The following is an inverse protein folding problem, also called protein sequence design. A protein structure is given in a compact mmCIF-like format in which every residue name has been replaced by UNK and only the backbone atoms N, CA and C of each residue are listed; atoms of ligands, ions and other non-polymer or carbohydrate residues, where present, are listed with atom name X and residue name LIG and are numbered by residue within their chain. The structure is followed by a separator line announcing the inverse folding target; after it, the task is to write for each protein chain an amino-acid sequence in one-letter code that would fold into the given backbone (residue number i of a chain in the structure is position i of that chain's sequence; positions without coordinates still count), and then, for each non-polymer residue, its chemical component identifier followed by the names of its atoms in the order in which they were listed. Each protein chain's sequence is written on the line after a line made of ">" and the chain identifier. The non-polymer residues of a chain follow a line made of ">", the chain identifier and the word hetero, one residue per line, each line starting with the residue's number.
data_IF_822787595196
#
_entry.id   IF_822787595196
#
_cell.length_a   1.000
_cell.length_b   1.000
_cell.length_c   1.000
_cell.angle_alpha   90.00
_cell.angle_beta   90.00
_cell.angle_gamma   90.00
#
_symmetry.space_group_name_H-M   'P 1'
#
loop_
_entity.id
_entity.type
_entity.pdbx_description
1 polymer ?
#
# COMPACT_ATOMS: atom_id res chain seq x y z
N UNK A 1 7.20 -9.14 -17.74
CA UNK A 1 8.30 -10.21 -17.57
C UNK A 1 7.88 -10.43 -16.21
N UNK A 2 7.27 -11.45 -15.84
CA UNK A 2 7.26 -12.32 -14.35
C UNK A 2 8.49 -12.71 -14.24
N UNK A 3 8.92 -12.28 -13.00
CA UNK A 3 10.45 -12.26 -12.40
C UNK A 3 10.27 -13.74 -11.86
N UNK A 4 10.62 -15.09 -12.39
CA UNK A 4 10.64 -16.38 -12.29
C UNK A 4 11.22 -16.58 -10.80
N UNK A 5 12.11 -16.03 -10.08
CA UNK A 5 13.08 -15.98 -8.88
C UNK A 5 12.06 -15.28 -7.79
N UNK A 6 11.92 -16.14 -6.49
CA UNK A 6 11.08 -15.84 -5.57
C UNK A 6 12.12 -14.74 -4.29
N UNK A 7 13.41 -15.27 -4.56
CA UNK A 7 14.67 -14.81 -4.20
C UNK A 7 15.10 -13.10 -4.71
N UNK A 8 14.78 -12.46 -5.64
CA UNK A 8 14.27 -11.26 -6.26
C UNK A 8 13.21 -10.65 -5.83
N UNK A 9 12.12 -10.82 -6.32
CA UNK A 9 11.05 -10.28 -6.12
C UNK A 9 11.27 -10.32 -4.62
N UNK A 10 11.45 -11.23 -3.32
CA UNK A 10 12.04 -10.60 -1.81
C UNK A 10 12.51 -9.73 -1.51
N UNK A 11 13.81 -9.66 -2.57
CA UNK A 11 14.77 -8.15 -2.57
C UNK A 11 14.24 -7.01 -2.59
N UNK A 12 13.24 -7.31 -3.54
CA UNK A 12 12.42 -5.50 -4.36
C UNK A 12 11.66 -5.56 -3.35
N UNK A 13 10.55 -6.14 -2.79
CA UNK A 13 9.94 -5.69 -1.68
C UNK A 13 10.42 -5.29 -0.30
N UNK A 14 11.76 -6.06 -0.40
CA UNK A 14 12.20 -5.30 1.14
C UNK A 14 13.11 -3.94 0.52
N UNK A 15 13.14 -3.99 -0.36
CA UNK A 15 14.05 -2.27 -1.18
C UNK A 15 12.64 -1.59 -0.93
N UNK A 16 11.62 -1.80 -1.50
CA UNK A 16 10.27 -0.97 -1.98
C UNK A 16 10.16 -1.02 -0.40
N UNK A 17 10.08 -1.44 -0.08
CA UNK A 17 9.39 -1.52 1.95
C UNK A 17 10.27 -0.33 2.42
N UNK A 18 11.54 -0.17 2.13
CA UNK A 18 12.50 0.80 2.89
C UNK A 18 11.85 2.24 2.41
N UNK A 19 12.10 2.23 1.26
CA UNK A 19 11.62 3.11 0.40
C UNK A 19 10.34 4.02 0.73
N UNK A 20 9.07 3.01 0.67
CA UNK A 20 7.55 3.34 1.46
C UNK A 20 7.90 4.24 2.54
N UNK A 21 8.71 3.52 3.54
CA UNK A 21 9.05 4.08 4.75
C UNK A 21 9.20 5.79 5.15
N UNK A 22 9.96 6.15 3.83
CA UNK A 22 10.22 7.52 3.41
C UNK A 22 9.27 8.27 2.74
N UNK A 23 8.68 7.70 1.76
CA UNK A 23 7.65 7.97 0.78
C UNK A 23 6.44 8.67 1.85
N UNK A 24 5.97 7.74 3.14
CA UNK A 24 4.75 7.89 3.72
C UNK A 24 5.02 8.70 4.58
N UNK A 25 6.87 9.40 5.40
CA UNK A 25 6.54 10.18 5.77
C UNK A 25 7.08 11.85 5.09
N UNK A 26 7.47 11.75 4.16
CA UNK A 26 7.18 12.71 3.12
C UNK A 26 5.53 13.62 2.54
N UNK A 27 5.20 12.36 2.53
CA UNK A 27 3.63 12.51 3.04
C UNK A 27 2.75 13.28 3.75
N UNK A 28 3.26 13.05 4.62
CA UNK A 28 2.38 13.60 6.19
C UNK A 28 1.37 14.75 6.22
N UNK A 29 2.91 15.93 5.45
CA UNK A 29 1.84 17.47 5.21
C UNK A 29 1.01 17.35 4.39
N UNK A 30 0.72 16.58 2.79
CA UNK A 30 -0.20 16.41 2.18
C UNK A 30 -1.53 15.65 2.83
N UNK A 31 -1.43 14.21 3.99
CA UNK A 31 -1.91 13.67 4.73
C UNK A 31 -2.81 14.97 5.55
N UNK A 32 -2.01 15.56 6.24
CA UNK A 32 -2.97 16.73 7.18
C UNK A 32 -3.71 17.60 6.05
N UNK A 33 -3.12 18.18 5.00
CA UNK A 33 -3.67 19.27 4.16
C UNK A 33 -5.38 18.60 3.74
N UNK A 34 -5.12 17.17 3.81
CA UNK A 34 -6.37 16.59 2.88
C UNK A 34 -7.53 16.02 3.83
N UNK A 35 -7.12 15.75 5.35
CA UNK A 35 -7.87 15.67 6.37
C UNK A 35 -8.67 16.94 7.08
N UNK A 36 -8.17 17.68 6.91
CA UNK A 36 -8.88 19.41 6.99
C UNK A 36 -9.95 19.95 6.16
N UNK A 37 -9.68 18.76 4.76
CA UNK A 37 -10.68 19.80 3.67
C UNK A 37 -11.93 18.76 3.48
N UNK A 38 -11.63 17.37 3.78
CA UNK A 38 -12.91 16.32 3.36
C UNK A 38 -13.86 16.22 4.45
N UNK A 39 -15.28 16.08 4.50
CA UNK A 39 -16.46 15.77 5.72
C UNK A 39 -16.14 15.07 6.74
N UNK A 40 -15.84 14.86 7.52
CA UNK A 40 -16.29 13.31 8.56
C UNK A 40 -17.28 13.10 8.48
N UNK A 41 -17.23 11.77 7.58
CA UNK A 41 -18.82 10.60 8.42
C UNK A 41 -18.28 9.99 9.65
N UNK A 42 -19.63 9.98 10.04
CA UNK A 42 -19.42 9.03 11.30
C UNK A 42 -20.01 7.35 11.35
N UNK A 43 -19.97 7.31 9.95
CA UNK A 43 -20.40 5.56 9.20
C UNK A 43 -19.46 5.13 8.91
N UNK A 44 -18.84 6.20 8.06
CA UNK A 44 -17.76 5.08 6.88
C UNK A 44 -16.13 6.00 7.62
N UNK A 45 -15.22 4.65 6.93
CA UNK A 45 -13.72 5.31 7.27
C UNK A 45 -13.53 6.63 6.46
N UNK A 46 -13.02 7.25 7.35
CA UNK A 46 -12.70 8.70 6.78
C UNK A 46 -11.02 8.26 5.51
N UNK A 47 -10.85 9.19 4.61
CA UNK A 47 -9.76 8.73 3.69
C UNK A 47 -8.59 8.38 4.21
N UNK A 48 -8.22 9.35 5.80
CA UNK A 48 -7.19 9.18 6.13
C UNK A 48 -7.07 7.47 6.81
N UNK A 49 -7.95 6.88 7.13
CA UNK A 49 -8.30 5.83 8.09
C UNK A 49 -7.83 4.51 6.94
N UNK A 50 -8.21 5.31 5.55
CA UNK A 50 -8.40 3.99 4.42
C UNK A 50 -6.82 3.74 4.22
N UNK A 51 -6.27 4.68 4.15
CA UNK A 51 -4.96 4.69 3.82
C UNK A 51 -4.40 4.51 5.08
N UNK A 52 -4.27 4.97 5.90
CA UNK A 52 -3.97 3.71 7.42
C UNK A 52 -3.72 2.54 7.69
N UNK A 53 -5.07 2.33 6.94
CA UNK A 53 -5.09 0.71 7.22
C UNK A 53 -4.48 0.05 6.11
N UNK A 54 -4.78 -0.04 5.12
CA UNK A 54 -3.75 -0.39 3.54
C UNK A 54 -1.85 -0.48 3.79
N UNK A 55 -2.05 1.29 4.62
CA UNK A 55 -0.25 1.05 4.55
C UNK A 55 0.17 0.01 5.61
N UNK A 56 -0.81 -0.07 6.85
CA UNK A 56 -0.35 -0.78 8.07
C UNK A 56 -0.33 -2.61 7.32
N UNK A 57 -1.69 -2.57 6.51
CA UNK A 57 -1.68 -4.12 6.09
C UNK A 57 -0.43 -4.74 4.91
N UNK A 58 -0.47 -4.10 4.07
CA UNK A 58 0.37 -4.14 2.90
C UNK A 58 2.03 -3.96 3.35
N UNK A 59 2.25 -3.02 3.99
CA UNK A 59 3.51 -2.98 4.52
C UNK A 59 4.16 -4.28 5.77
N UNK A 60 2.91 -4.11 6.70
CA UNK A 60 2.70 -5.70 7.60
C UNK A 60 3.84 -7.11 6.75
N UNK A 61 2.64 -7.17 5.86
CA UNK A 61 3.12 -8.58 5.32
C UNK A 61 4.60 -8.36 4.22
N UNK A 62 5.24 -7.29 4.03
CA UNK A 62 6.56 -7.21 3.58
C UNK A 62 7.31 -6.95 4.65
N UNK A 63 7.21 -6.56 5.91
CA UNK A 63 7.78 -6.61 7.12
C UNK A 63 8.03 -8.22 7.33
N UNK A 64 6.97 -8.94 7.57
CA UNK A 64 7.03 -10.25 7.36
C UNK A 64 7.91 -11.20 6.89
N UNK A 65 8.17 -10.78 5.47
CA UNK A 65 8.73 -11.39 4.24
C UNK A 65 10.39 -10.65 4.52
N UNK A 66 10.75 -9.39 5.20
CA UNK A 66 11.60 -9.12 5.57
C UNK A 66 12.72 -9.83 6.80
N UNK A 67 11.34 -9.57 7.51
CA UNK A 67 11.83 -10.83 8.70
C UNK A 67 12.22 -12.15 9.23
N UNK A 68 11.69 -12.65 8.53
CA UNK A 68 11.31 -13.99 8.31
C UNK A 68 11.53 -14.73 7.07
N UNK A 69 11.54 -14.60 5.93
CA UNK A 69 11.23 -15.10 4.83
C UNK A 69 9.89 -15.61 4.40
N UNK A 70 8.68 -15.55 5.22
CA UNK A 70 7.96 -15.98 4.73
C UNK A 70 6.48 -15.33 5.26
N UNK A 71 5.20 -15.34 5.03
CA UNK A 71 4.14 -14.81 5.89
C UNK A 71 3.41 -15.95 6.51
N UNK A 72 2.61 -15.73 7.45
CA UNK A 72 1.63 -16.38 8.22
C UNK A 72 0.60 -16.78 7.63
N UNK A 73 0.16 -17.96 7.24
CA UNK A 73 -1.14 -18.22 7.04
C UNK A 73 -1.43 -17.92 5.16
N UNK A 74 -0.16 -18.28 4.14
CA UNK A 74 -0.07 -17.60 2.90
C UNK A 74 -1.45 -17.56 2.35
N UNK A 75 -1.93 -18.37 1.98
CA UNK A 75 -3.66 -18.11 1.61
C UNK A 75 -4.63 -17.41 2.25
N UNK A 76 -4.78 -17.30 3.43
CA UNK A 76 -5.23 -15.89 3.86
C UNK A 76 -4.81 -14.46 3.66
N UNK A 77 -3.53 -14.28 3.48
CA UNK A 77 -2.56 -13.56 3.03
C UNK A 77 -3.10 -13.20 1.44
N UNK A 78 -3.12 -14.27 1.06
CA UNK A 78 -3.06 -14.13 -0.72
C UNK A 78 -4.88 -13.62 -0.86
N UNK A 79 -5.67 -13.91 -0.40
CA UNK A 79 -7.53 -13.63 0.01
C UNK A 79 -7.66 -12.26 0.11
N UNK A 80 -6.99 -11.57 1.51
CA UNK A 80 -6.66 -10.25 1.47
C UNK A 80 -6.24 -9.14 1.18
N UNK A 81 -4.80 -9.40 0.40
CA UNK A 81 -4.18 -8.49 -0.65
C UNK A 81 -4.99 -8.49 -1.88
N UNK A 82 -6.13 -9.70 -2.59
CA UNK A 82 -6.31 -9.75 -3.26
C UNK A 82 -7.89 -8.57 -3.15
N UNK A 83 -8.45 -8.31 -2.22
CA UNK A 83 -9.31 -7.60 -1.90
C UNK A 83 -8.88 -5.68 -1.56
N UNK A 84 -7.64 -5.73 -1.12
CA UNK A 84 -6.98 -5.10 -0.82
C UNK A 84 -6.37 -3.88 -2.12
N UNK A 85 -7.30 -3.40 -3.49
CA UNK A 85 -6.97 -2.98 -4.51
C UNK A 85 -7.25 -1.36 -4.03
N UNK A 86 -5.75 -0.59 -3.98
CA UNK A 86 -5.91 0.70 -3.35
C UNK A 86 -6.87 1.19 -4.34
N UNK A 87 -6.61 1.40 -5.21
CA UNK A 87 -7.55 2.29 -6.13
C UNK A 87 -9.02 1.91 -6.50
N UNK A 88 -9.34 0.55 -5.72
CA UNK A 88 -10.73 0.01 -6.00
C UNK A 88 -11.67 0.73 -4.43
N UNK A 89 -11.19 1.31 -3.89
CA UNK A 89 -11.06 2.32 -2.79
C UNK A 89 -11.79 3.28 -3.70
N UNK A 90 -13.13 4.07 -3.43
CA UNK A 90 -13.63 5.11 -4.01
C UNK A 90 -13.35 6.58 -3.22
N UNK A 91 -12.16 6.81 -2.55
CA UNK A 91 -12.40 7.97 -1.39
C UNK A 91 -10.86 8.01 -2.22
N UNK A 92 -10.13 6.98 -2.17
CA UNK A 92 -8.70 7.22 -2.87
C UNK A 92 -8.87 7.28 -4.30
N UNK A 93 -10.07 6.63 -5.15
CA UNK A 93 -9.75 7.25 -6.41
C UNK A 93 -10.54 8.43 -6.90
N UNK A 94 -11.03 8.99 -5.84
CA UNK A 94 -11.66 9.97 -6.28
C UNK A 94 -10.04 11.23 -5.72
N UNK A 95 -9.21 10.87 -4.60
CA UNK A 95 -8.51 11.90 -4.44
C UNK A 95 -7.19 11.57 -5.71
N UNK A 96 -7.14 10.54 -6.41
CA UNK A 96 -6.14 10.62 -7.73
C UNK A 96 -6.62 11.41 -8.65
N UNK A 97 -8.05 11.36 -8.93
CA UNK A 97 -8.58 12.09 -10.21
C UNK A 97 -8.72 13.32 -10.18
N UNK A 98 -8.99 13.88 -9.26
CA UNK A 98 -9.53 15.37 -9.26
C UNK A 98 -8.97 16.26 -8.54
N UNK A 99 -7.54 15.62 -8.25
CA UNK A 99 -7.08 17.07 -7.73
C UNK A 99 -5.70 16.48 -8.51
N UNK A 100 -5.30 16.24 -9.70
CA UNK A 100 -4.35 16.16 -10.88
C UNK A 100 -2.81 16.43 -10.28
N UNK A 101 -2.77 18.02 -10.16
CA UNK A 101 -1.32 18.53 -9.59
C UNK A 101 -1.21 18.57 -8.26
N UNK A 102 -2.06 18.78 -7.26
CA UNK A 102 -1.59 18.58 -6.10
C UNK A 102 -1.60 17.29 -5.95
N UNK A 103 -1.12 17.09 -4.13
CA UNK A 103 -0.81 15.95 -3.49
C UNK A 103 0.07 14.74 -4.08
N UNK A 104 1.14 15.16 -4.49
CA UNK A 104 1.75 14.67 -5.56
C UNK A 104 2.60 13.15 -5.00
N UNK A 105 3.17 13.57 -3.16
CA UNK A 105 3.74 12.98 -2.55
C UNK A 105 2.65 11.59 -2.05
N UNK A 106 1.62 12.04 -1.89
CA UNK A 106 0.49 10.84 -1.55
C UNK A 106 -0.23 10.07 -2.19
N UNK A 107 -0.09 10.43 -3.91
CA UNK A 107 -0.52 9.83 -4.63
C UNK A 107 0.28 8.52 -5.45
N UNK A 108 1.97 9.71 -5.46
CA UNK A 108 3.17 8.53 -5.33
C UNK A 108 2.96 7.52 -4.69
N UNK A 109 2.84 7.46 -3.04
CA UNK A 109 2.88 6.73 -2.08
C UNK A 109 1.72 5.85 -2.28
N UNK A 110 0.72 6.05 -2.76
CA UNK A 110 -0.34 5.16 -2.83
C UNK A 110 -0.13 4.17 -3.92
N UNK A 111 0.32 4.97 -5.11
CA UNK A 111 0.84 3.85 -6.64
C UNK A 111 2.14 2.70 -6.12
N UNK A 112 3.07 3.13 -5.03
CA UNK A 112 3.69 2.80 -5.06
C UNK A 112 3.77 1.06 -3.96
N UNK A 113 2.28 1.70 -2.63
CA UNK A 113 2.10 0.99 -1.67
C UNK A 113 0.96 -0.38 -2.87
N UNK A 114 0.30 -0.10 -3.67
CA UNK A 114 -0.25 -0.82 -4.70
C UNK A 114 0.71 -1.80 -5.42
N UNK A 115 1.64 -1.60 -6.00
CA UNK A 115 2.78 -2.26 -6.51
C UNK A 115 3.80 -2.81 -5.15
N UNK A 116 3.69 -2.34 -3.80
CA UNK A 116 4.53 -3.48 -2.99
C UNK A 116 3.10 -4.45 -2.88
N UNK A 117 1.71 -4.15 -2.40
CA UNK A 117 0.73 -5.64 -2.80
C UNK A 117 0.81 -6.46 -3.97
N UNK A 118 1.10 -6.22 -5.39
CA UNK A 118 1.56 -7.07 -6.29
C UNK A 118 2.33 -7.95 -6.07
N UNK A 119 3.71 -7.09 -6.02
CA UNK A 119 4.80 -7.81 -5.29
C UNK A 119 4.52 -9.06 -4.54
N UNK A 120 3.68 -8.80 -3.24
CA UNK A 120 3.88 -9.40 -2.52
C UNK A 120 2.72 -10.64 -2.99
N UNK A 121 1.82 -10.18 -3.62
CA UNK A 121 0.95 -11.28 -4.25
C UNK A 121 1.94 -12.66 -5.66
N UNK A 122 2.62 -11.60 -5.82
CA UNK A 122 3.78 -12.21 -6.97
C UNK A 122 4.57 -13.46 -6.01
N UNK A 123 5.11 -12.83 -4.76
CA UNK A 123 6.20 -13.75 -3.94
C UNK A 123 5.41 -14.98 -3.95
N UNK A 124 4.18 -14.64 -3.11
CA UNK A 124 3.43 -15.59 -2.58
C UNK A 124 3.01 -16.74 -3.86
N UNK A 125 2.81 -16.73 -4.60
CA UNK A 125 2.49 -17.35 -6.06
C UNK A 125 3.53 -18.00 -6.73
N UNK A 126 4.75 -17.71 -6.54
CA UNK A 126 5.95 -18.29 -7.30
C UNK A 126 6.58 -19.12 -6.12
N UNK A 127 5.91 -19.56 -4.59
CA UNK A 127 6.47 -20.72 -3.19
C UNK A 127 5.63 -21.85 -4.03
#
# INVERSE_FOLDING_TARGET
>A
MINQNPELTKNYIIQLLAQLTIDYQNSKSEIQAISHQLPVSETEFTLLEEIELLTTDIRGYASQIKARGYIENPQQAIEQLKQKRVFDIPSISQLYLQNSHEYGNIKSYLRMLDYLRLLILEYLTLQ
#
